data_IF_837054916219
#
_entry.id   IF_837054916219
#
_cell.length_a   1.000
_cell.length_b   1.000
_cell.length_c   1.000
_cell.angle_alpha   90.00
_cell.angle_beta   90.00
_cell.angle_gamma   90.00
#
_symmetry.space_group_name_H-M   'P 1'
#
loop_
_entity.id
_entity.type
_entity.pdbx_description
1 polymer ?
#
# COMPACT_ATOMS: atom_id res chain seq x y z
N UNK A 1 16.51 -17.46 5.64
CA UNK A 1 15.59 -18.95 5.27
C UNK A 1 14.77 -18.54 6.21
N UNK A 2 12.95 -18.23 5.17
CA UNK A 2 11.81 -17.93 5.82
C UNK A 2 11.31 -19.04 4.97
N UNK A 3 10.19 -19.57 5.93
CA UNK A 3 9.27 -20.64 5.72
C UNK A 3 7.96 -20.51 4.25
N UNK A 4 7.99 -21.57 2.92
CA UNK A 4 6.66 -20.86 2.60
C UNK A 4 5.16 -21.78 2.99
N UNK A 5 4.73 -21.13 3.59
CA UNK A 5 3.58 -21.76 4.06
C UNK A 5 2.41 -21.15 3.09
N UNK A 6 1.76 -22.11 2.11
CA UNK A 6 0.99 -21.36 0.98
C UNK A 6 -0.18 -21.29 1.62
N UNK A 7 -0.60 -20.49 1.46
CA UNK A 7 -1.80 -19.62 2.13
C UNK A 7 -3.06 -20.12 1.46
N UNK A 8 -4.32 -20.67 2.36
CA UNK A 8 -5.27 -20.76 1.26
C UNK A 8 -5.82 -19.97 0.29
N UNK A 9 -4.79 -18.24 0.11
CA UNK A 9 -5.41 -17.80 -0.80
C UNK A 9 -4.67 -17.78 -2.17
N UNK A 10 -3.64 -18.24 -2.34
CA UNK A 10 -2.63 -19.03 -3.31
C UNK A 10 -3.38 -19.67 -4.35
N UNK A 11 -4.70 -20.03 -4.12
CA UNK A 11 -4.87 -20.49 -4.94
C UNK A 11 -6.03 -19.99 -5.60
N UNK A 12 -6.47 -18.79 -5.24
CA UNK A 12 -7.52 -17.96 -5.71
C UNK A 12 -6.54 -17.02 -7.20
N UNK A 13 -5.41 -16.95 -7.16
CA UNK A 13 -4.32 -16.58 -7.92
C UNK A 13 -4.45 -17.37 -8.98
N UNK A 14 -4.36 -16.68 -10.18
CA UNK A 14 -4.08 -17.17 -11.61
C UNK A 14 -2.95 -18.63 -11.81
N UNK A 15 -3.00 -19.69 -12.54
CA UNK A 15 -2.37 -20.99 -12.07
C UNK A 15 -0.63 -20.14 -12.56
N UNK A 16 -0.45 -19.47 -13.46
CA UNK A 16 0.65 -19.12 -13.80
C UNK A 16 1.11 -17.70 -13.17
N UNK A 17 0.84 -16.92 -12.27
CA UNK A 17 0.96 -15.94 -11.50
C UNK A 17 2.04 -16.00 -10.45
N UNK A 18 2.24 -17.46 -10.04
CA UNK A 18 3.73 -17.41 -9.08
C UNK A 18 5.04 -17.74 -9.72
N UNK A 19 5.17 -17.82 -11.22
CA UNK A 19 5.64 -18.37 -12.08
C UNK A 19 6.22 -17.03 -12.71
N UNK A 20 5.22 -15.74 -12.88
CA UNK A 20 5.36 -15.13 -13.38
C UNK A 20 5.87 -14.07 -12.44
N UNK A 21 5.88 -13.90 -11.42
CA UNK A 21 6.67 -13.27 -10.19
C UNK A 21 7.32 -13.30 -9.29
N UNK A 22 8.25 -14.57 -9.54
CA UNK A 22 9.12 -15.25 -8.89
C UNK A 22 10.28 -14.62 -8.67
N UNK A 23 10.86 -14.25 -9.57
CA UNK A 23 12.18 -12.98 -9.83
C UNK A 23 12.13 -11.47 -9.12
N UNK A 24 11.18 -11.09 -9.03
CA UNK A 24 10.53 -10.04 -8.59
C UNK A 24 9.66 -9.31 -7.46
N UNK A 25 8.85 -10.65 -7.24
CA UNK A 25 7.61 -10.51 -5.99
C UNK A 25 7.89 -11.77 -5.34
N UNK A 26 7.20 -11.40 -4.08
CA UNK A 26 7.69 -12.93 -2.83
C UNK A 26 6.08 -12.49 -2.46
N UNK A 27 5.26 -14.03 -2.81
CA UNK A 27 4.01 -14.17 -1.77
C UNK A 27 4.47 -15.15 -0.62
N UNK A 28 3.42 -14.39 0.39
CA UNK A 28 3.43 -14.82 1.82
C UNK A 28 2.43 -14.78 2.29
N UNK A 29 1.89 -15.71 3.31
CA UNK A 29 0.86 -16.20 3.90
C UNK A 29 1.00 -14.32 5.07
N UNK A 30 1.75 -14.02 5.70
CA UNK A 30 1.70 -13.36 6.97
C UNK A 30 3.09 -12.88 7.02
N UNK A 31 3.13 -11.60 7.49
CA UNK A 31 4.27 -10.67 7.63
C UNK A 31 4.22 -9.56 8.98
N UNK A 32 5.63 -9.80 9.34
CA UNK A 32 5.48 -8.36 10.23
C UNK A 32 5.70 -7.13 9.92
N UNK A 33 3.89 -6.75 9.68
CA UNK A 33 3.77 -5.60 9.07
C UNK A 33 4.55 -4.57 9.02
N UNK A 34 4.67 -3.88 10.89
CA UNK A 34 5.54 -3.36 11.26
C UNK A 34 7.20 -2.87 10.78
N UNK A 35 7.73 -4.06 10.75
CA UNK A 35 9.02 -4.13 10.12
C UNK A 35 9.46 -4.08 8.81
N UNK A 36 8.18 -4.49 8.15
CA UNK A 36 7.85 -4.28 6.54
C UNK A 36 8.07 -2.55 6.69
N UNK A 37 6.96 -2.37 7.11
CA UNK A 37 6.98 -0.36 6.69
C UNK A 37 8.00 0.40 6.80
N UNK A 38 8.89 0.27 8.08
CA UNK A 38 9.90 0.45 8.25
C UNK A 38 10.83 0.23 7.41
N UNK A 39 11.12 -0.90 6.99
CA UNK A 39 12.33 -1.49 6.08
C UNK A 39 12.84 -0.26 4.92
N UNK A 40 14.44 0.39 5.21
CA UNK A 40 14.43 1.05 4.21
C UNK A 40 14.20 1.34 2.49
N UNK A 41 14.19 -0.50 2.36
CA UNK A 41 14.08 -0.73 0.88
C UNK A 41 12.90 -0.26 0.47
N UNK A 42 11.35 -0.50 1.42
CA UNK A 42 10.02 -0.08 0.78
C UNK A 42 9.84 1.12 0.40
N UNK A 43 9.68 1.24 -1.20
CA UNK A 43 9.55 2.61 -1.95
C UNK A 43 8.04 3.20 -1.72
N UNK A 44 7.19 2.21 -1.13
CA UNK A 44 5.78 2.16 -1.43
C UNK A 44 4.81 1.16 -0.82
N UNK A 45 3.90 1.33 0.25
CA UNK A 45 2.69 0.82 0.59
C UNK A 45 1.42 0.54 0.45
N UNK A 46 1.04 -0.44 0.03
CA UNK A 46 -0.57 -0.64 -0.56
C UNK A 46 -1.27 -1.53 0.54
N UNK A 47 -2.21 -0.76 1.16
CA UNK A 47 -3.39 -1.28 2.42
C UNK A 47 -4.47 -0.69 2.02
N UNK A 48 -5.37 -1.54 3.21
CA UNK A 48 -6.41 -0.95 3.22
C UNK A 48 -6.70 0.57 4.33
N UNK A 49 -5.65 0.71 5.15
CA UNK A 49 -5.13 1.57 6.03
C UNK A 49 -6.61 1.56 7.45
N UNK A 50 -6.43 0.64 8.32
CA UNK A 50 -6.70 1.25 9.86
C UNK A 50 -6.41 2.15 10.61
N UNK A 51 -6.33 2.91 11.23
CA UNK A 51 -5.95 4.20 11.69
C UNK A 51 -4.59 4.35 12.49
N UNK A 52 -4.35 3.02 13.48
CA UNK A 52 -3.14 2.57 13.69
C UNK A 52 -1.74 2.71 13.20
N UNK A 53 -1.94 2.07 11.64
CA UNK A 53 -0.80 1.90 10.55
C UNK A 53 -0.93 3.33 9.83
N UNK A 54 -2.06 3.51 10.28
CA UNK A 54 -1.67 5.05 9.41
C UNK A 54 -0.82 5.83 9.99
N UNK A 55 -1.13 6.13 11.74
CA UNK A 55 -0.46 6.64 12.36
C UNK A 55 1.46 6.18 12.67
N UNK A 56 1.40 5.13 11.81
CA UNK A 56 2.59 4.39 12.00
C UNK A 56 3.47 4.98 11.23
N UNK A 57 2.84 5.42 9.32
CA UNK A 57 3.38 5.77 8.48
C UNK A 57 3.51 7.45 8.26
N UNK A 58 2.61 7.70 9.00
CA UNK A 58 2.99 9.41 9.01
C UNK A 58 4.09 9.45 10.00
N UNK A 59 4.19 8.21 11.14
CA UNK A 59 5.11 9.11 12.27
C UNK A 59 6.92 8.82 11.79
N UNK A 60 6.83 7.77 10.84
CA UNK A 60 7.89 7.43 10.03
C UNK A 60 8.43 7.29 8.67
N UNK A 61 7.35 8.84 8.12
CA UNK A 61 7.31 9.26 6.96
C UNK A 61 7.23 8.52 5.86
N UNK A 62 6.52 7.39 6.07
CA UNK A 62 6.53 6.51 4.85
C UNK A 62 5.00 7.10 3.67
N UNK A 63 5.64 7.08 2.49
CA UNK A 63 3.93 7.43 1.74
C UNK A 63 3.35 6.06 1.28
N UNK A 64 1.99 6.49 1.38
CA UNK A 64 0.81 5.82 1.46
C UNK A 64 0.48 5.30 -0.02
N UNK A 65 -0.19 4.49 0.01
CA UNK A 65 -1.13 4.34 -1.15
C UNK A 65 -2.60 3.31 -0.31
N UNK A 66 -3.55 4.07 -0.34
CA UNK A 66 -4.84 3.96 0.46
C UNK A 66 -5.83 2.87 -0.19
N UNK A 67 -6.16 1.96 0.24
CA UNK A 67 -7.27 1.26 -0.97
C UNK A 67 -8.43 1.27 0.45
N UNK A 68 -9.38 1.86 1.23
CA UNK A 68 -10.28 2.11 1.85
C UNK A 68 -11.35 0.48 1.12
N UNK A 69 -11.34 0.05 2.39
CA UNK A 69 -12.87 -1.34 1.90
C UNK A 69 -13.92 -0.77 3.41
N UNK A 70 -13.52 -0.94 4.17
CA UNK A 70 -14.90 -0.38 5.29
C UNK A 70 -14.85 0.28 6.39
N UNK A 71 -15.57 0.66 7.11
CA UNK A 71 -16.06 1.46 8.28
C UNK A 71 -15.43 2.96 8.23
N UNK A 72 -14.30 3.50 8.75
CA UNK A 72 -13.85 4.84 9.03
C UNK A 72 -13.01 4.65 7.88
N UNK A 73 -12.34 4.34 7.12
CA UNK A 73 -10.93 3.48 6.32
C UNK A 73 -11.21 4.59 4.92
N UNK A 74 -12.42 5.36 4.61
CA UNK A 74 -12.94 6.70 4.16
C UNK A 74 -12.17 7.34 4.67
N UNK A 75 -12.62 7.96 5.89
CA UNK A 75 -11.95 8.78 6.40
C UNK A 75 -10.69 9.02 6.29
N UNK A 76 -10.33 8.01 6.56
CA UNK A 76 -8.37 7.51 7.22
C UNK A 76 -7.77 7.73 5.42
N UNK A 77 -8.24 7.49 4.77
CA UNK A 77 -7.88 7.98 3.23
C UNK A 77 -7.95 9.47 2.75
N UNK A 78 -9.28 9.77 3.14
CA UNK A 78 -9.40 11.31 2.94
C UNK A 78 -8.10 12.32 3.45
N UNK A 79 -8.00 11.79 5.17
CA UNK A 79 -6.88 12.73 5.58
C UNK A 79 -5.76 12.69 4.85
N UNK A 80 -5.44 11.39 4.59
CA UNK A 80 -3.88 10.52 3.76
C UNK A 80 -3.57 11.34 2.49
N UNK A 81 -4.86 11.37 1.42
CA UNK A 81 -4.97 12.04 0.34
C UNK A 81 -5.61 13.83 0.17
N UNK A 82 -6.02 14.37 1.09
CA UNK A 82 -6.47 15.37 0.46
C UNK A 82 -5.90 16.10 1.93
N UNK A 83 -5.93 15.82 2.67
CA UNK A 83 -5.88 16.64 4.08
C UNK A 83 -4.02 16.74 4.34
N UNK A 84 -3.84 15.69 4.67
CA UNK A 84 -1.98 15.80 5.27
C UNK A 84 -1.08 15.62 3.86
N UNK A 85 -2.17 14.80 2.68
CA UNK A 85 -1.16 15.39 1.11
C UNK A 85 -0.06 14.41 1.46
N UNK A 86 -0.03 13.29 2.32
CA UNK A 86 0.86 12.04 2.75
C UNK A 86 0.80 10.96 2.31
N UNK A 87 -0.37 10.60 1.13
CA UNK A 87 -0.13 9.80 -0.28
C UNK A 87 -1.26 10.10 -1.35
N UNK A 88 -1.73 8.57 -1.45
CA UNK A 88 -2.67 8.55 -2.64
C UNK A 88 -3.44 7.70 -2.32
N UNK A 89 -5.13 7.61 -2.59
CA UNK A 89 -6.17 7.14 -2.74
C UNK A 89 -6.41 6.50 -3.83
N UNK A 90 -6.68 5.16 -3.39
CA UNK A 90 -7.01 4.29 -5.07
C UNK A 90 -8.64 4.88 -5.31
N UNK A 91 -8.63 4.98 -6.49
CA UNK A 91 -10.25 5.32 -7.07
C UNK A 91 -10.72 3.98 -7.50
N UNK A 92 -12.10 4.02 -6.99
CA UNK A 92 -13.08 2.79 -7.71
C UNK A 92 -13.99 3.70 -9.19
N UNK A 93 -14.19 2.69 -9.65
CA UNK A 93 -15.49 3.23 -11.11
C UNK A 93 -16.58 3.35 -10.96
N UNK A 94 -17.27 3.55 -11.70
CA UNK A 94 -19.14 3.78 -11.60
C UNK A 94 -19.62 2.54 -10.91
N UNK A 95 -18.91 1.52 -11.26
CA UNK A 95 -19.34 -0.07 -11.23
C UNK A 95 -18.97 -0.29 -9.01
N UNK A 96 -18.20 0.59 -9.02
CA UNK A 96 -17.00 0.41 -7.44
C UNK A 96 -15.97 -0.67 -7.69
N UNK A 97 -15.57 -1.13 -8.75
CA UNK A 97 -14.19 -1.85 -9.38
C UNK A 97 -12.98 -0.95 -9.14
N UNK A 98 -11.85 -1.53 -8.93
CA UNK A 98 -10.55 -1.12 -9.48
C UNK A 98 -9.74 -1.31 -10.60
N UNK A 99 -9.47 -0.52 -11.31
CA UNK A 99 -8.59 -1.44 -12.63
C UNK A 99 -7.45 -1.26 -11.96
N UNK A 100 -6.69 -2.31 -13.01
CA UNK A 100 -5.00 -2.59 -12.95
C UNK A 100 -4.26 -1.07 -13.06
N UNK A 101 -4.96 -0.23 -14.36
CA UNK A 101 -4.36 0.98 -14.33
C UNK A 101 -4.18 1.86 -13.22
N UNK A 102 -5.53 2.18 -12.56
CA UNK A 102 -5.24 2.91 -11.00
C UNK A 102 -4.63 2.34 -10.23
N UNK A 103 -4.45 1.41 -9.78
CA UNK A 103 -3.55 0.36 -9.05
C UNK A 103 -1.78 0.67 -9.50
N UNK A 104 -1.25 0.46 -10.74
CA UNK A 104 -0.41 0.84 -11.60
C UNK A 104 0.22 2.09 -11.07
N UNK A 105 -0.74 3.49 -11.53
CA UNK A 105 -0.57 4.88 -11.45
C UNK A 105 -0.28 4.84 -9.96
N UNK A 106 -1.23 4.73 -9.03
CA UNK A 106 -1.14 4.84 -7.68
C UNK A 106 0.46 4.66 -7.18
N UNK A 107 0.76 3.20 -7.52
CA UNK A 107 2.10 2.71 -6.95
C UNK A 107 3.50 3.72 -7.51
N UNK A 108 3.12 4.18 -8.95
CA UNK A 108 4.14 5.05 -9.91
C UNK A 108 4.45 6.58 -9.17
N UNK A 109 3.61 6.78 -8.40
CA UNK A 109 3.12 8.26 -7.57
C UNK A 109 4.17 8.38 -6.37
N UNK A 110 4.22 6.96 -6.27
CA UNK A 110 5.20 6.98 -4.64
C UNK A 110 6.51 6.74 -4.98
N UNK A 111 7.31 7.10 -6.66
CA UNK A 111 8.56 7.47 -6.83
C UNK A 111 8.85 8.77 -6.82
N UNK A 112 9.90 9.19 -7.68
CA UNK A 112 10.66 10.41 -7.94
C UNK A 112 10.17 11.47 -6.84
N UNK A 113 9.96 12.71 -7.29
CA UNK A 113 9.91 13.81 -6.79
C UNK A 113 8.65 13.90 -5.89
N UNK A 114 7.45 13.19 -6.38
CA UNK A 114 5.82 13.04 -5.62
C UNK A 114 6.26 12.00 -4.37
N UNK A 115 7.33 11.36 -4.13
CA UNK A 115 7.44 10.27 -3.00
C UNK A 115 8.22 11.74 -2.05
N UNK A 116 9.31 12.23 -2.36
CA UNK A 116 9.51 12.74 -1.67
C UNK A 116 8.99 14.55 -1.12
N UNK A 117 7.60 14.91 -2.02
CA UNK A 117 6.84 15.82 -1.49
C UNK A 117 5.66 15.32 -0.30
N UNK A 118 5.53 13.54 -0.64
CA UNK A 118 4.57 12.91 1.12
C UNK A 118 5.59 12.58 1.87
N UNK A 119 6.93 12.15 1.48
CA UNK A 119 7.80 12.45 2.73
C UNK A 119 7.60 14.06 3.61
N UNK A 120 8.18 14.76 3.19
CA UNK A 120 8.10 15.74 3.80
C UNK A 120 6.76 16.59 4.37
N UNK A 121 5.48 16.33 3.83
CA UNK A 121 4.45 16.44 3.92
C UNK A 121 4.12 15.86 5.65
N UNK A 122 4.87 14.41 5.76
CA UNK A 122 4.62 13.77 6.87
C UNK A 122 4.89 14.51 7.69
N UNK A 123 6.27 15.09 8.24
CA UNK A 123 7.10 15.96 8.71
C UNK A 123 5.89 17.12 9.39
N UNK A 124 5.24 17.71 8.86
CA UNK A 124 4.49 18.64 8.89
C UNK A 124 2.98 18.11 10.45
N UNK A 125 3.10 16.75 10.56
CA UNK A 125 2.20 16.29 11.51
C UNK A 125 2.86 15.10 12.23
#
# INVERSE_FOLDING_TARGET
MMAYEKSSETSKLPDSFTDEVKERGLIISWSQQLEEVAHQAVGCFLMHWGWNLTLEAVSLGVPMVVFPQWTDQRMNAKYVGNIWEVGVQVRRDSAGLVGIEEVASCVEVMQGERREIYRRNSHKW
#
